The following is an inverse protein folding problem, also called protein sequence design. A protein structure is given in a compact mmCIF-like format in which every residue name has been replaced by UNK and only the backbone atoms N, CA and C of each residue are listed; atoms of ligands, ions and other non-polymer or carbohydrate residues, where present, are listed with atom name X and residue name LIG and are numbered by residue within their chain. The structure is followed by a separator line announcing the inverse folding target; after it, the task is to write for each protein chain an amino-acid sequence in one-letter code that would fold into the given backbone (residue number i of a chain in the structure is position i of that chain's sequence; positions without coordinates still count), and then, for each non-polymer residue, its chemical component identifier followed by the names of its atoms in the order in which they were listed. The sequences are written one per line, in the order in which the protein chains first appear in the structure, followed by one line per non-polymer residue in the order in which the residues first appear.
data_IF_703195324026
#
_entry.id   IF_703195324026
#
_cell.length_a   1.000
_cell.length_b   1.000
_cell.length_c   1.000
_cell.angle_alpha   90.00
_cell.angle_beta   90.00
_cell.angle_gamma   90.00
#
_symmetry.space_group_name_H-M   'P 1'
#
loop_
_entity.id
_entity.type
_entity.pdbx_description
1 polymer ?
#
# COMPACT_ATOMS: atom_id res chain seq x y z
N UNK A 1 -6.16 -14.13 9.90
CA UNK A 1 -6.90 -15.10 9.09
C UNK A 1 -6.33 -16.50 9.06
N UNK A 2 -7.04 -17.52 9.49
CA UNK A 2 -6.19 -18.85 10.01
C UNK A 2 -5.92 -19.19 8.76
N UNK A 3 -4.85 -20.28 9.01
CA UNK A 3 -4.61 -21.04 7.70
C UNK A 3 -5.19 -22.43 7.89
N UNK A 4 -6.04 -22.46 7.03
CA UNK A 4 -6.86 -24.05 7.60
C UNK A 4 -6.21 -24.96 6.77
N UNK A 5 -5.81 -25.89 7.40
CA UNK A 5 -4.84 -27.12 6.77
C UNK A 5 -6.28 -28.01 6.25
N UNK A 6 -6.34 -27.77 5.08
CA UNK A 6 -7.21 -28.67 4.71
C UNK A 6 -6.98 -29.92 3.92
N UNK A 7 -7.88 -31.10 4.81
CA UNK A 7 -7.52 -32.69 4.19
C UNK A 7 -7.72 -32.55 2.98
N UNK A 8 -6.43 -33.49 2.12
CA UNK A 8 -6.83 -34.11 1.25
C UNK A 8 -7.86 -34.30 -0.02
N UNK A 9 -8.89 -34.81 1.13
CA UNK A 9 -10.33 -35.24 0.74
C UNK A 9 -11.27 -34.29 0.42
N UNK A 10 -10.74 -33.16 1.22
CA UNK A 10 -11.70 -32.31 0.59
C UNK A 10 -11.19 -31.15 -0.70
N UNK A 11 -10.20 -31.24 -0.69
CA UNK A 11 -9.62 -30.60 -1.66
C UNK A 11 -9.25 -31.33 -2.84
N UNK A 12 -9.67 -32.29 -3.04
CA UNK A 12 -10.21 -33.64 -4.13
C UNK A 12 -12.01 -33.02 -4.17
N UNK A 13 -12.54 -32.40 -3.59
CA UNK A 13 -13.91 -32.37 -3.62
C UNK A 13 -14.15 -30.67 -4.46
N UNK A 14 -13.17 -30.14 -3.86
CA UNK A 14 -13.37 -28.75 -4.31
C UNK A 14 -12.63 -29.05 -5.76
N UNK A 15 -11.62 -29.58 -6.01
CA UNK A 15 -10.72 -29.82 -7.57
C UNK A 15 -12.08 -30.29 -8.43
N UNK A 16 -13.20 -31.08 -7.67
CA UNK A 16 -14.22 -32.19 -8.59
C UNK A 16 -15.36 -31.02 -9.35
N UNK A 17 -14.85 -29.61 -8.59
CA UNK A 17 -15.89 -28.41 -8.98
C UNK A 17 -15.65 -27.72 -9.86
N UNK A 18 -13.86 -27.63 -10.23
CA UNK A 18 -12.83 -26.75 -10.88
C UNK A 18 -12.44 -27.49 -12.19
N UNK A 19 -12.49 -28.50 -11.91
CA UNK A 19 -11.92 -29.37 -13.58
C UNK A 19 -12.68 -29.32 -14.43
N UNK A 20 -14.09 -29.12 -14.34
CA UNK A 20 -15.19 -28.68 -15.49
C UNK A 20 -15.12 -27.16 -16.12
N UNK A 21 -14.22 -26.49 -15.70
CA UNK A 21 -14.45 -25.21 -16.01
C UNK A 21 -13.38 -24.81 -17.59
N UNK A 22 -14.24 -24.40 -18.37
CA UNK A 22 -13.44 -23.74 -19.90
C UNK A 22 -12.16 -23.39 -19.07
N UNK A 23 -11.31 -23.58 -20.45
CA UNK A 23 -9.84 -23.30 -20.76
C UNK A 23 -8.98 -21.67 -19.70
N UNK A 24 -10.03 -21.02 -20.44
CA UNK A 24 -10.07 -19.94 -20.07
C UNK A 24 -10.11 -19.07 -18.44
N UNK A 25 -11.16 -19.90 -17.95
CA UNK A 25 -11.41 -19.84 -16.99
C UNK A 25 -10.60 -20.38 -15.61
N UNK A 26 -10.11 -21.85 -15.73
CA UNK A 26 -8.80 -21.85 -15.69
C UNK A 26 -8.04 -21.38 -15.37
N UNK A 27 -7.28 -21.13 -16.81
CA UNK A 27 -6.01 -20.12 -16.41
C UNK A 27 -6.15 -18.81 -15.89
N UNK A 28 -7.56 -18.15 -15.89
CA UNK A 28 -7.84 -16.93 -14.83
C UNK A 28 -7.53 -16.96 -13.15
N UNK A 29 -7.99 -18.63 -13.10
CA UNK A 29 -7.94 -18.80 -12.13
C UNK A 29 -6.84 -18.96 -10.99
N UNK A 30 -5.75 -20.06 -11.78
CA UNK A 30 -4.68 -20.00 -11.93
C UNK A 30 -3.76 -18.70 -11.35
N UNK A 31 -4.11 -17.45 -12.22
CA UNK A 31 -3.00 -16.47 -11.96
C UNK A 31 -3.88 -15.53 -10.68
N UNK A 32 -4.80 -15.89 -10.24
CA UNK A 32 -5.60 -15.32 -9.52
C UNK A 32 -4.79 -15.90 -7.71
N UNK A 33 -4.74 -17.52 -8.15
CA UNK A 33 -4.19 -18.23 -7.18
C UNK A 33 -2.69 -17.72 -6.85
N UNK A 34 -2.12 -17.91 -8.29
CA UNK A 34 -0.51 -17.57 -8.11
C UNK A 34 -0.63 -15.96 -7.03
N UNK A 35 -1.54 -14.96 -7.66
CA UNK A 35 -1.42 -13.97 -7.80
C UNK A 35 -1.86 -13.63 -6.01
N UNK A 36 -2.19 -14.81 -5.16
CA UNK A 36 -2.87 -14.37 -4.08
C UNK A 36 -1.69 -14.99 -2.89
N UNK A 37 -0.65 -16.13 -3.85
CA UNK A 37 0.36 -16.59 -3.00
C UNK A 37 1.39 -15.22 -2.85
N UNK A 38 1.59 -14.75 -4.24
CA UNK A 38 2.29 -13.13 -3.66
C UNK A 38 1.86 -12.28 -2.94
N UNK A 39 1.79 -12.48 -1.45
CA UNK A 39 1.98 -11.25 -0.70
C UNK A 39 2.19 -10.05 -1.17
N UNK A 40 1.89 -9.28 -1.79
CA UNK A 40 2.47 -8.16 -2.56
C UNK A 40 2.85 -7.79 -1.19
N UNK A 41 4.00 -7.42 -1.01
CA UNK A 41 5.05 -6.92 0.35
C UNK A 41 4.47 -5.43 -0.87
N UNK A 42 3.71 -4.78 0.63
CA UNK A 42 3.40 -3.25 -0.28
C UNK A 42 5.28 -2.79 -0.31
N UNK A 43 4.55 -2.04 -1.75
CA UNK A 43 5.98 -1.81 -1.90
C UNK A 43 6.95 -0.78 -0.67
N UNK A 44 7.72 -1.27 -0.21
CA UNK A 44 8.67 -0.44 1.19
C UNK A 44 8.40 0.98 0.36
N UNK A 45 7.83 1.75 1.35
CA UNK A 45 7.56 2.87 0.56
C UNK A 45 8.90 4.14 0.67
N UNK A 46 9.21 4.03 0.28
CA UNK A 46 10.71 4.81 -0.14
C UNK A 46 10.87 6.21 0.21
N UNK A 47 10.99 6.26 1.31
CA UNK A 47 10.48 7.86 1.81
C UNK A 47 11.68 8.46 1.53
N UNK A 48 13.08 8.21 0.93
CA UNK A 48 13.67 8.97 -0.41
C UNK A 48 12.82 9.32 -1.43
N UNK A 49 11.99 8.69 -2.11
CA UNK A 49 10.87 9.28 -3.18
C UNK A 49 10.13 10.16 -2.53
N UNK A 50 10.30 10.69 -1.58
CA UNK A 50 9.73 11.99 -1.23
C UNK A 50 10.09 13.48 -1.28
N UNK A 51 11.60 13.38 -1.32
CA UNK A 51 12.74 14.69 -1.45
C UNK A 51 12.25 15.31 -3.26
N UNK A 52 11.79 15.88 -2.93
CA UNK A 52 11.61 17.10 -4.13
C UNK A 52 10.49 16.86 -5.21
N UNK A 53 9.63 16.11 -4.39
CA UNK A 53 8.23 15.84 -4.64
C UNK A 53 7.31 17.63 -4.57
N UNK A 54 7.44 17.99 -3.76
CA UNK A 54 7.02 19.41 -3.15
C UNK A 54 7.28 20.78 -4.65
N UNK A 55 6.26 20.63 -5.03
CA UNK A 55 6.69 21.85 -6.20
C UNK A 55 5.78 23.32 -5.41
N UNK A 56 6.23 24.55 -5.22
CA UNK A 56 5.47 25.22 -4.93
C UNK A 56 5.75 26.53 -5.57
N UNK A 57 5.02 27.82 -5.82
CA UNK A 57 5.34 28.85 -6.10
C UNK A 57 5.77 30.02 -5.44
N UNK A 58 5.75 29.49 -4.04
CA UNK A 58 5.82 30.42 -2.87
C UNK A 58 7.23 30.33 -2.90
N UNK A 59 7.74 31.48 -2.19
CA UNK A 59 9.32 31.97 -2.10
C UNK A 59 9.82 30.85 -1.01
N UNK A 60 10.84 30.98 -0.35
CA UNK A 60 11.08 30.00 0.76
C UNK A 60 11.09 31.34 1.86
N UNK A 61 11.10 32.44 1.99
CA UNK A 61 10.60 33.40 3.11
C UNK A 61 8.78 33.50 3.13
N UNK A 62 8.37 33.63 2.40
CA UNK A 62 7.08 33.10 1.90
C UNK A 62 6.41 32.26 2.93
N UNK A 63 7.36 30.95 3.21
CA UNK A 63 6.81 29.58 3.56
C UNK A 63 7.33 29.80 5.11
N UNK A 64 8.62 30.38 5.53
CA UNK A 64 8.71 30.38 6.59
C UNK A 64 7.98 31.25 7.18
N UNK A 65 7.77 32.54 7.02
CA UNK A 65 6.36 33.60 7.25
C UNK A 65 5.24 32.85 7.55
N UNK A 66 4.71 32.07 6.71
CA UNK A 66 3.05 30.96 6.87
C UNK A 66 3.62 30.16 7.95
N UNK A 67 4.34 29.54 8.23
CA UNK A 67 4.96 28.39 9.10
C UNK A 67 4.83 29.18 10.41
N UNK A 68 5.68 30.17 10.75
CA UNK A 68 5.54 31.32 11.80
C UNK A 68 4.57 31.65 12.11
N UNK A 69 3.69 32.35 11.38
CA UNK A 69 2.19 32.81 12.29
C UNK A 69 1.46 31.62 12.08
N UNK A 70 1.32 30.11 11.73
CA UNK A 70 0.65 28.99 12.02
C UNK A 70 0.86 28.62 13.53
N UNK A 71 2.04 29.36 14.17
CA UNK A 71 2.05 28.60 15.58
C UNK A 71 0.81 29.02 16.63
N UNK A 72 0.56 27.76 17.10
CA UNK A 72 -0.48 28.34 17.90
C UNK A 72 0.78 28.94 19.19
N UNK A 73 1.85 27.74 19.80
CA UNK A 73 2.72 28.81 20.88
C UNK A 73 3.31 29.77 19.93
N UNK A 74 3.29 31.04 19.89
CA UNK A 74 4.28 32.10 19.88
C UNK A 74 5.34 32.32 20.64
N UNK A 75 6.67 31.32 20.39
CA UNK A 75 7.65 31.91 21.72
C UNK A 75 8.24 33.44 21.44
N UNK A 76 7.73 34.40 22.14
CA UNK A 76 7.94 35.69 22.33
C UNK A 76 9.22 35.38 22.05
N UNK A 77 10.26 36.10 21.91
CA UNK A 77 11.56 36.02 21.99
C UNK A 77 11.36 37.34 21.94
N UNK A 78 11.13 38.19 23.41
CA UNK A 78 11.45 39.65 23.92
C UNK A 78 13.03 39.36 24.10
N UNK A 79 13.99 39.93 22.87
CA UNK A 79 14.86 40.91 23.62
C UNK A 79 15.88 39.94 24.36
N UNK A 80 16.95 39.57 23.77
CA UNK A 80 18.04 39.13 24.69
C UNK A 80 19.07 40.22 23.54
#
# INVERSE_FOLDING_TARGET
MGSLAISNKILDKYYGYLKNLDVNSKKKLIKKLTNSLEVKSEKEFDVGSLYGAWVDDKSSDEIITEIKNSRVEKTIISNL
#
